data_IF_359172625693
#
_entry.id   IF_359172625693
#
_cell.length_a   1.000
_cell.length_b   1.000
_cell.length_c   1.000
_cell.angle_alpha   90.00
_cell.angle_beta   90.00
_cell.angle_gamma   90.00
#
_symmetry.space_group_name_H-M   'P 1'
#
loop_
_entity.id
_entity.type
_entity.pdbx_description
1 polymer ?
#
# COMPACT_ATOMS: atom_id res chain seq x y z
N UNK A 1 55.15 -0.97 -19.27
CA UNK A 1 53.91 -1.22 -19.74
C UNK A 1 52.50 -1.33 -19.00
N UNK A 2 51.41 -0.53 -19.45
CA UNK A 2 50.19 -0.97 -19.09
C UNK A 2 49.51 -1.19 -20.12
N UNK A 3 49.18 -2.57 -20.01
CA UNK A 3 48.24 -2.93 -21.37
C UNK A 3 46.80 -2.03 -21.25
N UNK A 4 46.45 -1.80 -22.21
CA UNK A 4 45.16 -1.04 -21.97
C UNK A 4 44.17 -1.78 -22.53
N UNK A 5 43.33 -2.02 -21.93
CA UNK A 5 41.76 -2.86 -22.54
C UNK A 5 41.53 -2.26 -23.56
N UNK A 6 40.97 -3.06 -24.97
CA UNK A 6 40.40 -2.33 -26.13
C UNK A 6 39.24 -2.54 -25.74
N UNK A 7 38.24 -1.24 -25.78
CA UNK A 7 36.82 -1.25 -25.71
C UNK A 7 35.91 -1.92 -26.87
N UNK A 8 35.29 -3.36 -26.73
CA UNK A 8 35.15 -4.06 -27.42
C UNK A 8 33.47 -3.46 -27.90
N UNK A 9 32.84 -3.21 -28.90
CA UNK A 9 31.71 -3.25 -29.00
C UNK A 9 31.00 -4.76 -28.97
N UNK A 10 29.88 -4.35 -27.55
CA UNK A 10 29.09 -5.68 -27.74
C UNK A 10 28.42 -6.20 -29.01
N UNK A 11 28.91 -7.44 -28.86
CA UNK A 11 27.97 -8.46 -30.37
C UNK A 11 26.16 -8.23 -30.10
N UNK A 12 25.76 -7.78 -30.88
CA UNK A 12 24.08 -7.70 -31.15
C UNK A 12 23.93 -9.42 -30.66
N UNK A 13 23.35 -9.82 -30.00
CA UNK A 13 22.76 -11.69 -29.88
C UNK A 13 21.50 -11.57 -31.40
N UNK A 14 21.46 -11.91 -31.92
CA UNK A 14 20.65 -12.34 -32.66
C UNK A 14 19.65 -13.97 -32.24
N UNK A 15 18.35 -13.55 -32.70
CA UNK A 15 17.61 -14.97 -32.55
C UNK A 15 16.53 -15.01 -31.03
N UNK A 16 17.00 -14.27 -30.70
CA UNK A 16 15.92 -14.05 -29.15
C UNK A 16 14.41 -13.97 -29.69
N UNK A 17 13.92 -14.91 -29.18
CA UNK A 17 12.24 -14.52 -29.25
C UNK A 17 11.53 -14.48 -27.62
N UNK A 18 11.00 -13.28 -27.74
CA UNK A 18 10.00 -13.39 -26.03
C UNK A 18 9.25 -14.55 -26.36
N UNK A 19 8.75 -15.47 -24.70
CA UNK A 19 8.08 -16.57 -24.87
C UNK A 19 6.28 -15.86 -24.71
N UNK A 20 5.37 -16.74 -25.43
CA UNK A 20 4.51 -15.91 -25.47
C UNK A 20 3.99 -16.48 -23.85
N UNK A 21 3.55 -15.63 -23.54
CA UNK A 21 2.86 -15.12 -21.92
C UNK A 21 1.65 -16.14 -21.87
N UNK A 22 1.18 -17.27 -21.17
CA UNK A 22 -0.35 -17.47 -21.15
C UNK A 22 -0.84 -17.34 -19.73
N UNK A 23 -2.09 -17.14 -19.04
CA UNK A 23 -2.49 -16.31 -18.11
C UNK A 23 -2.18 -17.98 -17.04
N UNK A 24 -1.87 -19.37 -17.27
CA UNK A 24 -1.49 -19.69 -16.71
C UNK A 24 0.17 -20.10 -15.92
N UNK A 25 0.88 -19.17 -16.43
CA UNK A 25 2.12 -18.76 -16.03
C UNK A 25 1.98 -17.69 -14.87
N UNK A 26 0.97 -16.48 -15.20
CA UNK A 26 0.92 -16.10 -14.13
C UNK A 26 0.33 -16.34 -13.06
N UNK A 27 -0.28 -17.68 -12.97
CA UNK A 27 -0.85 -18.73 -11.87
C UNK A 27 0.18 -19.17 -11.10
N UNK A 28 1.20 -19.77 -11.86
CA UNK A 28 2.33 -20.48 -11.87
C UNK A 28 3.46 -19.57 -10.72
N UNK A 29 3.57 -18.46 -11.58
CA UNK A 29 4.21 -17.32 -10.75
C UNK A 29 3.76 -16.76 -9.26
N UNK A 30 2.10 -16.69 -9.53
CA UNK A 30 1.60 -16.15 -8.09
C UNK A 30 1.86 -17.48 -6.59
N UNK A 31 1.98 -18.76 -7.44
CA UNK A 31 2.11 -20.16 -6.88
C UNK A 31 3.28 -20.00 -6.01
N UNK A 32 4.77 -19.38 -6.81
CA UNK A 32 5.69 -19.03 -7.03
C UNK A 32 6.13 -18.47 -5.80
N UNK A 33 5.09 -17.18 -5.51
CA UNK A 33 5.59 -15.97 -5.07
C UNK A 33 5.24 -16.42 -3.41
N UNK A 34 4.33 -17.18 -3.58
CA UNK A 34 3.50 -17.62 -1.94
C UNK A 34 4.62 -17.97 -1.10
N UNK A 35 6.07 -18.71 -1.45
CA UNK A 35 7.21 -18.99 -0.69
C UNK A 35 7.82 -17.95 -0.24
N UNK A 36 7.99 -17.03 -0.74
CA UNK A 36 8.10 -14.99 -0.31
C UNK A 36 7.77 -14.51 0.22
N UNK A 37 8.31 -13.38 1.32
CA UNK A 37 7.70 -12.72 1.86
C UNK A 37 7.79 -11.20 1.09
N UNK A 38 6.60 -10.71 0.89
CA UNK A 38 6.70 -9.32 0.13
C UNK A 38 5.43 -8.21 0.86
N UNK A 39 5.56 -7.02 0.74
CA UNK A 39 4.54 -5.79 0.77
C UNK A 39 3.86 -5.64 -0.29
N UNK A 40 4.27 -5.59 -1.20
CA UNK A 40 3.60 -5.24 -2.71
C UNK A 40 3.93 -6.11 -3.88
N UNK A 41 3.02 -6.57 -4.58
CA UNK A 41 3.11 -7.16 -5.69
C UNK A 41 2.28 -6.32 -6.95
N UNK A 42 3.13 -6.55 -8.20
CA UNK A 42 2.95 -5.50 -9.76
C UNK A 42 2.07 -6.42 -10.37
N UNK A 43 1.03 -5.96 -11.32
CA UNK A 43 0.76 -6.35 -12.70
C UNK A 43 0.92 -4.99 -13.42
N UNK A 44 1.18 -5.70 -14.50
CA UNK A 44 1.86 -4.33 -15.46
C UNK A 44 0.93 -4.29 -16.86
N UNK A 45 -0.20 -5.62 -16.95
CA UNK A 45 -1.13 -5.61 -17.79
C UNK A 45 -2.46 -5.77 -17.79
N UNK A 46 -3.18 -5.85 -18.34
CA UNK A 46 -4.53 -5.39 -18.59
C UNK A 46 -5.56 -6.48 -18.81
N UNK A 47 -5.22 -7.92 -18.63
CA UNK A 47 -6.07 -8.95 -19.05
C UNK A 47 -6.72 -9.03 -17.15
N UNK A 48 -8.27 -8.69 -17.55
CA UNK A 48 -9.15 -8.77 -16.25
C UNK A 48 -9.54 -10.22 -15.97
N UNK A 49 -8.78 -11.73 -15.88
CA UNK A 49 -8.37 -12.70 -16.01
C UNK A 49 -7.29 -12.87 -15.33
N UNK A 50 -6.31 -12.15 -15.34
CA UNK A 50 -4.99 -12.14 -14.09
C UNK A 50 -5.61 -11.37 -13.27
N UNK A 51 -6.02 -9.71 -13.52
CA UNK A 51 -5.93 -8.87 -12.17
C UNK A 51 -6.83 -9.65 -11.03
N UNK A 52 -8.21 -10.32 -11.64
CA UNK A 52 -8.87 -11.36 -10.82
C UNK A 52 -7.92 -12.19 -9.97
N UNK A 53 -7.19 -12.87 -10.55
CA UNK A 53 -6.06 -13.81 -9.96
C UNK A 53 -5.57 -13.35 -8.65
N UNK A 54 -4.70 -11.98 -9.38
CA UNK A 54 -3.88 -11.22 -8.24
C UNK A 54 -4.71 -10.81 -7.10
N UNK A 55 -5.73 -10.04 -7.18
CA UNK A 55 -6.87 -9.19 -6.38
C UNK A 55 -6.91 -10.63 -5.57
N UNK A 56 -7.63 -12.25 -5.94
CA UNK A 56 -7.91 -13.20 -5.30
C UNK A 56 -6.48 -13.24 -4.48
N UNK A 57 -5.78 -13.55 -4.86
CA UNK A 57 -4.14 -13.88 -4.18
C UNK A 57 -3.48 -13.48 -3.02
N UNK A 58 -3.78 -12.26 -3.15
CA UNK A 58 -3.16 -10.98 -1.95
C UNK A 58 -4.50 -11.36 -1.27
N UNK A 59 -5.70 -11.42 -1.64
CA UNK A 59 -6.87 -11.27 -0.46
C UNK A 59 -6.88 -12.53 0.46
N UNK A 60 -6.11 -13.72 -0.03
CA UNK A 60 -6.31 -14.62 0.53
C UNK A 60 -5.19 -14.83 1.80
N UNK A 61 -3.82 -14.36 0.69
CA UNK A 61 -2.78 -14.36 1.47
C UNK A 61 -2.80 -13.66 2.86
N UNK A 62 -3.55 -12.24 2.63
CA UNK A 62 -3.42 -11.22 3.63
C UNK A 62 -4.84 -12.04 4.66
N UNK A 63 -5.79 -12.09 4.39
CA UNK A 63 -6.69 -12.86 5.14
C UNK A 63 -6.58 -14.33 5.56
N UNK A 64 -6.28 -15.40 4.86
CA UNK A 64 -6.25 -16.50 5.60
C UNK A 64 -4.41 -17.16 5.69
N UNK A 65 -3.55 -16.62 5.35
CA UNK A 65 -2.34 -17.13 5.68
C UNK A 65 -1.36 -16.01 7.19
N UNK A 66 -2.47 -14.96 6.71
CA UNK A 66 -1.81 -13.47 7.76
C UNK A 66 -0.50 -12.52 7.37
N UNK A 67 -0.23 -12.87 6.05
CA UNK A 67 0.49 -11.66 5.94
C UNK A 67 0.38 -10.91 4.80
N UNK A 68 0.33 -9.93 5.65
CA UNK A 68 -0.02 -8.51 5.00
C UNK A 68 0.56 -8.20 3.80
N UNK A 69 -0.04 -7.49 2.29
CA UNK A 69 0.30 -7.59 1.55
C UNK A 69 -0.36 -7.46 0.49
N UNK A 70 -0.36 -6.18 -0.74
CA UNK A 70 -1.53 -5.13 -1.45
C UNK A 70 -0.90 -5.72 -3.19
N UNK A 71 -1.75 -5.22 -4.15
CA UNK A 71 -1.50 -5.44 -5.35
C UNK A 71 -1.36 -4.34 -6.08
N UNK A 72 -0.27 -3.75 -6.99
CA UNK A 72 -0.86 -2.68 -7.40
C UNK A 72 -0.93 -3.14 -9.28
N UNK A 73 -1.76 -2.37 -9.52
CA UNK A 73 -2.32 -2.54 -11.09
C UNK A 73 -3.01 -1.72 -11.88
N UNK A 74 -3.36 -1.72 -12.85
CA UNK A 74 -4.28 -0.82 -13.64
C UNK A 74 -5.70 -1.80 -13.77
N UNK A 75 -6.83 -0.35 -13.83
CA UNK A 75 -8.02 -1.03 -14.21
C UNK A 75 -8.12 -2.46 -13.56
N UNK A 76 -8.13 -2.24 -11.92
CA UNK A 76 -8.61 -3.13 -10.86
C UNK A 76 -9.73 -2.58 -10.13
N UNK A 77 -10.20 -1.61 -10.61
CA UNK A 77 -11.62 -1.13 -9.84
C UNK A 77 -12.44 -1.98 -9.01
N UNK A 78 -12.80 -3.15 -9.99
CA UNK A 78 -13.95 -3.92 -10.35
C UNK A 78 -13.47 -4.98 -8.57
N UNK A 79 -12.35 -5.14 -8.08
CA UNK A 79 -11.70 -5.55 -6.90
C UNK A 79 -12.36 -5.28 -5.81
N UNK A 80 -12.88 -3.89 -5.33
CA UNK A 80 -13.41 -3.26 -4.13
C UNK A 80 -13.05 -4.02 -2.86
N UNK A 81 -11.60 -3.69 -2.77
CA UNK A 81 -10.75 -4.56 -1.98
C UNK A 81 -9.58 -3.67 -1.09
N UNK A 82 -9.51 -3.98 -0.14
CA UNK A 82 -8.66 -2.72 0.38
C UNK A 82 -6.84 -3.17 0.16
N UNK A 83 -6.60 -4.42 -0.33
CA UNK A 83 -5.53 -5.61 -0.96
C UNK A 83 -5.25 -4.84 -2.39
N UNK A 84 -6.07 -4.05 -2.80
CA UNK A 84 -5.69 -3.99 -3.95
C UNK A 84 -5.79 -2.16 -4.18
N UNK A 85 -5.20 -2.23 -5.46
CA UNK A 85 -4.42 -0.40 -5.99
C UNK A 85 -4.85 -0.38 -6.97
N UNK A 86 -5.59 0.79 -7.86
CA UNK A 86 -5.53 0.51 -8.90
C UNK A 86 -5.39 1.89 -9.57
N UNK A 87 -4.22 1.99 -10.72
CA UNK A 87 -3.85 3.21 -11.18
C UNK A 87 -4.99 3.17 -12.51
N UNK A 88 -5.35 4.75 -12.29
CA UNK A 88 -6.51 4.94 -12.93
C UNK A 88 -5.93 6.05 -14.33
N UNK A 89 -4.68 6.55 -14.18
CA UNK A 89 -4.14 7.43 -15.37
C UNK A 89 -2.42 7.66 -15.69
N UNK A 90 -1.61 8.12 -16.51
CA UNK A 90 -0.56 7.31 -17.07
C UNK A 90 -0.14 9.17 -16.38
N UNK A 91 0.97 9.05 -16.82
CA UNK A 91 1.98 10.27 -17.34
C UNK A 91 2.71 10.80 -18.49
N UNK A 92 2.91 11.37 -18.50
CA UNK A 92 4.20 12.23 -19.59
C UNK A 92 5.64 12.37 -19.03
N UNK A 93 6.67 12.08 -19.47
CA UNK A 93 7.53 12.38 -19.20
C UNK A 93 8.73 13.59 -19.80
N UNK A 94 9.39 14.47 -19.12
CA UNK A 94 10.08 15.54 -19.64
C UNK A 94 10.98 14.73 -20.89
N UNK A 95 11.28 14.13 -21.29
CA UNK A 95 12.22 12.95 -22.42
C UNK A 95 10.82 12.93 -23.67
N UNK A 96 9.22 13.30 -22.99
CA UNK A 96 8.34 13.31 -23.93
C UNK A 96 7.36 11.85 -24.04
N UNK A 97 7.95 11.02 -23.42
CA UNK A 97 7.66 9.37 -23.12
C UNK A 97 6.51 10.00 -22.68
N UNK A 98 5.37 8.89 -23.11
CA UNK A 98 4.26 8.85 -22.29
C UNK A 98 3.85 7.21 -21.90
N UNK A 99 3.86 7.25 -20.49
CA UNK A 99 3.19 5.93 -19.63
C UNK A 99 2.26 6.12 -19.50
N UNK A 100 1.80 4.93 -19.98
CA UNK A 100 -0.49 4.66 -19.87
C UNK A 100 -0.20 3.88 -18.22
N UNK A 101 -1.30 4.06 -17.80
CA UNK A 101 -2.03 3.39 -16.24
C UNK A 101 -1.14 2.03 -15.78
N UNK A 102 -1.39 1.17 -16.89
CA UNK A 102 -0.35 -0.33 -16.30
C UNK A 102 1.36 0.49 -16.32
N UNK A 103 1.71 1.11 -17.18
CA UNK A 103 3.27 1.30 -16.98
C UNK A 103 3.67 2.17 -16.04
N UNK A 104 2.85 3.05 -15.02
CA UNK A 104 2.57 3.34 -14.45
C UNK A 104 2.65 2.74 -12.64
N UNK A 105 2.30 1.70 -12.98
CA UNK A 105 2.17 0.77 -11.51
C UNK A 105 3.33 0.21 -11.24
N UNK A 106 4.79 0.40 -11.70
CA UNK A 106 5.77 0.02 -11.80
C UNK A 106 6.69 1.26 -10.26
N UNK A 107 5.99 2.46 -10.86
CA UNK A 107 6.95 3.11 -9.65
C UNK A 107 5.71 3.34 -8.53
N UNK A 108 4.69 3.42 -8.70
CA UNK A 108 3.41 3.59 -7.81
C UNK A 108 3.88 2.12 -6.87
N UNK A 109 3.90 1.00 -7.43
CA UNK A 109 4.26 -0.37 -6.48
C UNK A 109 5.49 -0.30 -5.52
N UNK A 110 6.52 0.85 -6.68
CA UNK A 110 7.53 0.97 -6.03
C UNK A 110 7.58 2.19 -4.66
N UNK A 111 6.67 3.24 -4.91
CA UNK A 111 6.82 3.97 -4.08
C UNK A 111 5.81 3.24 -2.58
N UNK A 112 5.05 2.85 -2.84
CA UNK A 112 3.69 1.70 -1.86
C UNK A 112 4.65 1.01 -1.28
N UNK A 113 5.44 0.66 -1.36
CA UNK A 113 6.34 -0.89 -0.82
C UNK A 113 7.14 0.38 0.23
N UNK A 114 8.12 1.30 -0.81
CA UNK A 114 9.22 2.35 -0.02
C UNK A 114 8.57 2.85 1.22
N UNK A 115 7.27 3.39 0.87
CA UNK A 115 6.38 4.63 1.83
C UNK A 115 6.82 3.73 3.23
N UNK A 116 7.40 4.66 4.19
CA UNK A 116 7.13 4.47 5.93
C UNK A 116 5.44 4.15 6.19
N UNK A 117 5.08 3.42 7.07
CA UNK A 117 3.83 3.45 7.28
C UNK A 117 3.01 4.30 7.92
N UNK A 118 4.21 5.66 8.44
CA UNK A 118 2.99 6.72 8.60
C UNK A 118 3.58 8.26 7.59
N UNK A 119 3.77 7.57 6.20
CA UNK A 119 3.49 8.37 5.38
C UNK A 119 2.12 8.15 4.64
N UNK A 120 2.05 9.35 3.47
CA UNK A 120 1.15 9.23 2.74
C UNK A 120 1.46 9.62 1.31
N UNK A 121 1.25 8.54 0.03
CA UNK A 121 1.71 9.12 -1.11
C UNK A 121 0.47 10.64 -1.65
N UNK A 122 -0.36 10.78 -1.28
CA UNK A 122 -1.30 11.64 -1.25
C UNK A 122 -0.06 12.82 -1.87
N UNK A 123 -0.40 13.72 -2.90
CA UNK A 123 1.22 14.53 -3.29
C UNK A 123 2.29 14.07 -3.80
N UNK A 124 2.43 13.20 -3.19
CA UNK A 124 3.74 12.42 -3.75
C UNK A 124 4.18 12.95 -5.15
N UNK A 125 5.18 13.16 -5.48
CA UNK A 125 5.86 13.94 -6.99
C UNK A 125 6.50 12.50 -8.09
N UNK A 126 5.55 12.08 -8.67
CA UNK A 126 6.11 11.65 -9.88
C UNK A 126 7.36 12.00 -10.71
N UNK A 127 8.93 11.38 -10.45
CA UNK A 127 9.73 11.80 -10.98
C UNK A 127 10.13 11.90 -12.62
N UNK A 128 10.58 13.07 -12.73
CA UNK A 128 10.57 13.29 -14.25
C UNK A 128 9.13 13.38 -14.69
N UNK A 129 8.04 13.31 -14.32
CA UNK A 129 6.92 13.51 -15.14
C UNK A 129 6.69 15.18 -15.38
N UNK A 130 5.98 15.54 -16.35
CA UNK A 130 5.92 16.67 -16.64
C UNK A 130 4.66 17.29 -16.92
N UNK A 131 3.56 16.03 -16.94
CA UNK A 131 2.31 16.42 -17.38
C UNK A 131 1.32 14.76 -16.78
N UNK A 132 0.23 14.47 -16.55
CA UNK A 132 -0.89 13.98 -16.20
C UNK A 132 -1.14 13.52 -17.69
N UNK A 133 -1.64 12.20 -17.70
CA UNK A 133 -2.13 12.14 -18.99
C UNK A 133 -3.30 10.74 -18.72
N UNK A 134 -4.37 10.70 -19.46
CA UNK A 134 -4.90 11.98 -19.20
C UNK A 134 -4.98 13.26 -18.31
N UNK A 135 -5.40 14.56 -19.03
CA UNK A 135 -5.51 15.15 -18.29
C UNK A 135 -6.51 14.87 -17.69
N UNK A 136 -7.42 14.94 -16.71
CA UNK A 136 -8.47 14.56 -15.94
C UNK A 136 -9.09 16.71 -15.51
N UNK A 137 -10.28 16.85 -15.79
CA UNK A 137 -11.16 17.89 -14.70
C UNK A 137 -11.15 17.63 -13.62
N UNK A 138 -11.91 18.26 -12.47
CA UNK A 138 -12.40 18.28 -11.22
C UNK A 138 -13.32 17.39 -11.20
N UNK A 139 -14.24 17.21 -12.08
CA UNK A 139 -15.36 16.03 -11.83
C UNK A 139 -14.93 15.18 -12.30
N UNK A 140 -13.60 14.50 -13.90
CA UNK A 140 -13.46 13.54 -13.81
C UNK A 140 -12.38 12.79 -12.55
N UNK A 141 -11.37 13.59 -12.14
CA UNK A 141 -10.95 12.97 -11.04
C UNK A 141 -11.92 12.85 -9.74
N UNK A 142 -13.00 13.04 -9.34
CA UNK A 142 -13.77 12.63 -8.29
C UNK A 142 -14.41 11.41 -8.45
N UNK A 143 -15.07 11.72 -9.63
CA UNK A 143 -15.17 9.87 -10.23
C UNK A 143 -14.21 9.11 -10.12
N UNK A 144 -13.22 9.18 -10.15
CA UNK A 144 -12.11 8.19 -10.49
C UNK A 144 -12.04 7.95 -9.15
N UNK A 145 -11.51 9.18 -8.32
CA UNK A 145 -11.60 8.75 -6.54
C UNK A 145 -12.70 7.84 -6.17
N UNK A 146 -13.86 8.45 -6.35
CA UNK A 146 -14.88 7.33 -5.90
C UNK A 146 -15.52 6.14 -6.38
N UNK A 147 -14.29 5.79 -7.77
CA UNK A 147 -14.27 4.34 -8.14
C UNK A 147 -13.22 3.51 -7.77
N UNK A 148 -12.19 4.16 -6.93
CA UNK A 148 -10.85 3.76 -5.86
C UNK A 148 -10.08 3.78 -6.87
N UNK A 149 -9.40 4.94 -7.83
CA UNK A 149 -8.38 4.44 -8.69
C UNK A 149 -7.72 5.82 -7.88
N UNK A 150 -6.34 5.62 -8.22
CA UNK A 150 -5.50 6.27 -7.65
C UNK A 150 -5.29 7.49 -9.13
N UNK A 151 -4.92 8.73 -9.59
CA UNK A 151 -4.88 9.26 -10.78
C UNK A 151 -3.61 10.35 -10.21
N UNK A 152 -2.84 10.87 -11.34
CA UNK A 152 -2.00 11.74 -11.21
C UNK A 152 -2.60 12.71 -11.49
N UNK A 153 -1.79 14.37 -10.78
CA UNK A 153 -2.68 15.63 -11.51
C UNK A 153 -1.59 16.94 -11.72
N UNK A 154 -1.75 17.85 -12.35
CA UNK A 154 -0.73 18.80 -12.38
C UNK A 154 -0.78 19.73 -11.39
N UNK A 155 0.08 19.87 -10.61
CA UNK A 155 0.18 21.11 -9.30
C UNK A 155 1.33 21.71 -9.50
N UNK A 156 1.40 23.03 -9.95
CA UNK A 156 2.31 24.02 -9.80
C UNK A 156 4.12 23.56 -10.42
N UNK A 157 3.80 23.11 -11.76
CA UNK A 157 4.66 22.75 -12.81
C UNK A 157 5.15 20.75 -12.13
N UNK A 158 4.67 20.44 -11.27
CA UNK A 158 4.98 19.46 -10.95
C UNK A 158 3.72 18.10 -11.38
N UNK A 159 3.80 16.98 -11.40
CA UNK A 159 2.68 15.88 -11.26
C UNK A 159 2.69 15.09 -9.91
N UNK A 160 1.75 14.69 -9.44
CA UNK A 160 1.65 14.63 -8.46
C UNK A 160 0.40 13.13 -8.75
N UNK A 161 0.11 12.60 -6.90
CA UNK A 161 -0.73 11.34 -6.88
C UNK A 161 -1.98 12.11 -6.62
N UNK A 162 -2.65 12.49 -6.99
CA UNK A 162 -3.72 13.19 -6.22
C UNK A 162 -4.59 12.74 -4.91
N UNK A 163 -4.66 11.31 -4.71
CA UNK A 163 -4.98 10.92 -2.88
C UNK A 163 -4.28 9.34 -3.46
N UNK A 164 -3.56 8.89 -2.21
CA UNK A 164 -3.55 7.35 -1.94
C UNK A 164 -4.41 6.54 -1.39
N UNK A 165 -5.29 5.82 -2.10
CA UNK A 165 -6.30 5.24 -1.87
C UNK A 165 -6.07 3.90 -2.45
N UNK A 166 -7.15 2.70 -2.00
CA UNK A 166 -7.42 1.46 -2.95
C UNK A 166 -8.60 1.26 -3.35
N UNK A 167 -8.89 0.42 -4.06
CA UNK A 167 -9.81 -0.09 -4.63
C UNK A 167 -11.72 -0.29 -3.64
N UNK A 168 -11.09 -0.16 -2.40
CA UNK A 168 -12.58 -0.63 -1.75
C UNK A 168 -13.34 0.92 -1.39
N UNK A 169 -14.24 0.58 -2.23
CA UNK A 169 -15.77 1.63 -2.41
C UNK A 169 -17.06 1.26 -1.61
N UNK A 170 -16.90 0.45 -1.67
CA UNK A 170 -18.44 -0.47 -0.41
C UNK A 170 -17.67 -0.51 1.17
N UNK A 171 -18.23 0.31 1.82
CA UNK A 171 -17.98 -0.20 3.36
C UNK A 171 -19.20 -0.70 4.22
N UNK A 172 -18.63 -1.13 5.42
CA UNK A 172 -19.68 -2.04 5.85
C UNK A 172 -19.47 -1.56 7.46
N UNK A 173 -19.34 -1.96 8.54
CA UNK A 173 -19.51 -1.79 10.05
C UNK A 173 -18.30 -2.11 10.94
N UNK A 174 -17.74 -3.45 9.71
CA UNK A 174 -16.21 -3.77 10.34
C UNK A 174 -15.34 -2.92 9.48
N UNK A 175 -15.61 -2.56 8.03
CA UNK A 175 -14.64 -2.16 7.43
C UNK A 175 -15.35 -0.85 6.68
N UNK A 176 -14.95 0.35 7.35
CA UNK A 176 -15.37 1.73 7.57
C UNK A 176 -14.23 2.71 6.72
N UNK A 177 -14.70 3.70 5.74
CA UNK A 177 -14.24 4.39 4.89
C UNK A 177 -12.88 4.85 5.01
N UNK A 178 -12.06 4.70 6.71
CA UNK A 178 -10.27 4.04 6.72
C UNK A 178 -10.04 3.49 5.77
N UNK A 179 -10.44 2.16 5.89
CA UNK A 179 -9.86 1.21 4.93
C UNK A 179 -10.05 1.62 3.43
N UNK A 180 -10.23 2.59 2.67
CA UNK A 180 -9.62 2.91 1.62
C UNK A 180 -8.28 3.99 1.60
N UNK A 181 -7.75 4.04 2.95
CA UNK A 181 -6.70 4.99 2.61
C UNK A 181 -5.41 3.76 2.60
N UNK A 182 -4.76 3.80 1.71
CA UNK A 182 -3.44 3.03 1.86
C UNK A 182 -2.59 3.76 2.77
N UNK A 183 -2.51 4.91 3.60
CA UNK A 183 -1.54 5.02 4.84
C UNK A 183 -2.15 4.63 5.74
N UNK A 184 -3.30 4.24 5.73
CA UNK A 184 -3.94 2.95 7.28
C UNK A 184 -3.86 1.79 6.98
N UNK A 185 -3.92 1.43 6.17
CA UNK A 185 -3.36 0.14 5.35
C UNK A 185 -2.30 -0.22 5.65
N UNK A 186 -1.13 0.46 5.42
CA UNK A 186 0.03 0.43 5.84
C UNK A 186 0.52 0.10 7.31
N UNK A 187 0.24 1.46 8.12
CA UNK A 187 0.16 1.30 9.53
C UNK A 187 -0.56 -0.25 10.15
N UNK A 188 -1.80 -0.96 9.57
CA UNK A 188 -2.39 -2.07 10.27
C UNK A 188 -1.70 -2.70 9.64
N UNK A 189 -0.89 -2.70 8.09
CA UNK A 189 -0.05 -4.25 7.58
C UNK A 189 1.08 -4.16 7.98
N UNK A 190 2.07 -3.15 9.00
CA UNK A 190 3.19 -3.16 9.33
C UNK A 190 3.23 -3.50 10.61
N UNK A 191 1.98 -3.35 11.49
CA UNK A 191 1.65 -4.12 12.89
C UNK A 191 1.49 -5.41 12.51
N UNK A 192 0.35 -5.90 11.92
CA UNK A 192 0.02 -7.10 11.38
C UNK A 192 1.45 -7.88 11.70
N UNK A 193 2.41 -7.67 10.42
CA UNK A 193 3.88 -8.42 9.91
C UNK A 193 4.40 -8.39 11.16
N UNK A 194 4.65 -7.23 11.72
CA UNK A 194 5.93 -7.32 12.80
C UNK A 194 5.36 -8.00 14.19
N UNK A 195 4.28 -8.55 14.14
CA UNK A 195 3.49 -9.24 15.52
C UNK A 195 3.92 -10.51 15.01
N UNK A 196 3.06 -11.07 13.73
CA UNK A 196 4.08 -12.30 13.01
C UNK A 196 5.39 -12.73 12.99
N UNK A 197 6.04 -11.73 12.57
CA UNK A 197 7.68 -11.70 12.52
C UNK A 197 8.01 -12.18 14.01
N UNK A 198 7.80 -11.13 14.94
CA UNK A 198 8.19 -10.94 16.36
C UNK A 198 7.97 -12.91 16.85
N UNK A 199 5.76 -13.10 17.09
CA UNK A 199 6.32 -14.46 17.23
C UNK A 199 6.53 -15.17 17.09
N UNK A 200 6.69 -15.51 15.57
CA UNK A 200 7.76 -16.87 15.02
C UNK A 200 8.90 -16.90 15.63
N UNK A 201 9.58 -15.43 15.58
CA UNK A 201 11.22 -16.01 16.08
C UNK A 201 11.41 -15.50 17.54
N UNK A 202 10.18 -15.58 18.14
CA UNK A 202 10.85 -15.15 19.92
C UNK A 202 9.53 -16.19 20.72
N UNK A 203 8.38 -16.64 20.40
CA UNK A 203 6.92 -17.20 21.13
C UNK A 203 7.41 -18.77 20.48
N UNK A 204 7.36 -19.06 19.52
CA UNK A 204 6.82 -20.22 18.50
C UNK A 204 8.09 -21.31 19.16
N UNK A 205 7.12 -21.96 20.41
CA UNK A 205 7.97 -23.32 20.35
C UNK A 205 9.16 -23.08 22.10
N UNK A 206 9.23 -21.54 21.75
CA UNK A 206 9.67 -21.01 23.00
C UNK A 206 9.74 -20.47 24.27
N UNK A 207 8.62 -19.82 24.03
CA UNK A 207 7.64 -19.19 25.29
C UNK A 207 6.58 -20.14 25.74
N UNK A 208 6.42 -20.68 27.25
CA UNK A 208 5.37 -20.95 27.75
C UNK A 208 4.02 -20.39 27.69
N UNK A 209 2.79 -20.92 27.22
CA UNK A 209 1.76 -20.88 26.90
C UNK A 209 1.62 -20.36 28.96
N UNK A 210 1.62 -19.52 29.20
CA UNK A 210 1.14 -19.58 30.52
C UNK A 210 1.10 -17.87 30.97
N UNK A 211 0.36 -17.64 32.30
CA UNK A 211 0.20 -16.20 32.02
C UNK A 211 1.34 -15.35 31.85
N UNK A 212 2.68 -15.43 32.65
CA UNK A 212 3.57 -14.92 32.36
C UNK A 212 4.25 -15.29 30.57
N UNK A 213 4.09 -16.00 29.94
CA UNK A 213 4.24 -15.74 28.64
C UNK A 213 3.43 -15.10 27.87
N UNK A 214 2.04 -15.26 28.43
CA UNK A 214 1.41 -14.20 27.59
C UNK A 214 1.89 -12.77 28.14
N UNK A 215 1.58 -12.43 29.42
CA UNK A 215 2.30 -10.97 29.69
C UNK A 215 3.54 -10.43 29.13
N UNK A 216 4.12 -11.49 28.59
CA UNK A 216 5.64 -11.48 27.94
C UNK A 216 5.49 -10.78 26.84
N UNK A 217 4.41 -10.89 25.67
CA UNK A 217 4.02 -11.14 24.60
C UNK A 217 2.87 -9.70 24.14
N UNK A 218 2.15 -8.99 25.29
CA UNK A 218 1.54 -8.27 25.70
C UNK A 218 2.45 -6.94 25.97
N UNK A 219 3.77 -7.20 27.08
CA UNK A 219 4.44 -6.18 26.83
C UNK A 219 5.09 -5.83 25.71
N UNK A 220 5.15 -6.67 24.84
CA UNK A 220 5.90 -6.69 23.40
C UNK A 220 4.73 -5.64 22.97
N UNK A 221 4.12 -6.14 22.37
CA UNK A 221 3.00 -5.17 21.64
C UNK A 221 2.76 -4.16 21.99
N UNK A 222 2.20 -4.19 23.70
CA UNK A 222 2.61 -1.98 24.09
C UNK A 222 3.17 -1.79 24.37
N UNK A 223 4.74 -1.90 24.06
CA UNK A 223 5.95 -1.42 23.68
C UNK A 223 5.81 -1.36 22.05
N UNK A 224 5.97 -1.75 21.19
CA UNK A 224 5.76 -1.58 19.78
C UNK A 224 4.71 -0.67 19.63
N UNK A 225 3.56 -0.62 20.07
CA UNK A 225 2.26 0.68 19.86
C UNK A 225 2.92 1.75 20.30
N UNK A 226 3.09 1.75 21.25
CA UNK A 226 3.77 3.05 21.91
C UNK A 226 4.76 3.50 20.83
N UNK A 227 5.68 3.10 20.50
CA UNK A 227 6.54 3.37 19.17
C UNK A 227 5.74 3.72 17.85
N UNK A 228 4.68 2.82 17.43
CA UNK A 228 3.91 3.60 16.27
C UNK A 228 3.46 4.84 16.69
N UNK A 229 2.89 4.73 18.11
CA UNK A 229 2.51 6.45 18.39
C UNK A 229 3.29 7.40 18.21
N UNK A 230 4.31 7.58 18.89
CA UNK A 230 5.62 8.08 19.05
C UNK A 230 5.94 8.59 17.75
N UNK A 231 5.51 7.87 17.09
CA UNK A 231 6.05 8.08 15.27
C UNK A 231 5.01 8.50 14.57
N UNK A 232 3.51 8.89 15.17
CA UNK A 232 2.53 9.12 14.74
C UNK A 232 2.04 8.15 13.68
N UNK A 233 1.94 7.14 13.77
CA UNK A 233 1.28 5.96 13.05
C UNK A 233 -0.18 5.46 13.69
N UNK A 234 -0.37 5.54 14.84
CA UNK A 234 -1.08 5.62 15.65
C UNK A 234 -1.94 6.45 16.90
N UNK A 235 -2.86 6.80 17.36
CA UNK A 235 -3.21 7.92 18.17
C UNK A 235 -3.82 7.28 19.06
N UNK A 236 -4.26 7.91 20.42
CA UNK A 236 -4.86 7.54 21.56
C UNK A 236 -4.58 6.36 22.16
N UNK A 237 -3.95 5.17 21.83
CA UNK A 237 -3.10 3.64 22.51
C UNK A 237 -2.87 4.08 24.03
N UNK A 238 -3.83 3.24 24.38
CA UNK A 238 -3.56 2.93 25.69
C UNK A 238 -3.17 1.16 26.08
N UNK A 239 -2.10 0.96 26.85
CA UNK A 239 -1.75 -0.52 27.43
C UNK A 239 -3.37 -1.68 27.27
N UNK A 240 -4.17 -0.82 27.86
CA UNK A 240 -5.79 -2.06 27.96
C UNK A 240 -6.01 -2.00 27.00
N UNK A 241 -5.81 -1.88 25.63
CA UNK A 241 -6.00 -2.19 24.03
C UNK A 241 -5.74 -3.02 23.72
N UNK A 242 -4.51 -3.88 24.58
CA UNK A 242 -4.12 -4.57 24.65
C UNK A 242 -4.61 -6.07 25.22
N UNK A 243 -5.36 -6.61 24.34
CA UNK A 243 -5.38 -7.88 25.36
C UNK A 243 -4.83 -9.64 24.94
N UNK A 244 -4.07 -10.12 25.77
CA UNK A 244 -3.45 -11.53 25.38
C UNK A 244 -3.99 -12.67 26.13
N UNK A 245 -5.07 -13.51 25.80
CA UNK A 245 -5.68 -14.75 26.02
C UNK A 245 -5.27 -15.88 26.02
N UNK A 246 -5.53 -17.02 26.95
CA UNK A 246 -5.31 -18.28 26.15
C UNK A 246 -6.43 -18.42 25.18
N UNK A 247 -5.95 -19.34 24.18
CA UNK A 247 -6.81 -19.96 23.06
C UNK A 247 -7.73 -21.09 23.11
N UNK A 248 -8.21 -21.48 22.82
CA UNK A 248 -8.74 -22.70 22.80
C UNK A 248 -7.70 -23.70 23.02
N UNK A 249 -7.02 -24.29 22.06
CA UNK A 249 -6.09 -25.63 22.16
C UNK A 249 -5.24 -25.32 23.05
N UNK A 250 -4.08 -26.11 23.97
CA UNK A 250 -3.19 -25.41 25.17
C UNK A 250 -2.21 -25.22 24.69
N UNK A 251 -1.63 -24.52 23.47
CA UNK A 251 -0.60 -24.20 22.47
C UNK A 251 -1.10 -22.79 21.91
N UNK A 252 -2.42 -22.29 22.15
CA UNK A 252 -3.09 -21.03 21.41
C UNK A 252 -3.04 -20.12 22.54
N UNK A 253 -2.75 -18.94 21.51
CA UNK A 253 -3.22 -17.67 22.22
C UNK A 253 -4.00 -16.87 21.41
N UNK A 254 -4.64 -15.72 21.82
CA UNK A 254 -5.74 -15.20 21.20
C UNK A 254 -5.07 -13.52 21.70
N UNK A 255 -5.21 -12.71 20.55
CA UNK A 255 -4.47 -11.25 20.68
C UNK A 255 -5.69 -10.66 19.79
N UNK A 256 -6.31 -10.02 21.03
CA UNK A 256 -7.13 -8.58 20.48
C UNK A 256 -6.09 -7.43 20.88
N UNK A 257 -6.61 -6.35 19.76
CA UNK A 257 -5.94 -4.82 19.55
C UNK A 257 -6.95 -4.13 19.28
N UNK A 258 -6.60 -2.86 19.81
CA UNK A 258 -7.81 -1.52 19.25
C UNK A 258 -6.70 -0.80 19.20
N UNK A 259 -6.95 -0.82 17.94
CA UNK A 259 -5.48 0.43 16.86
C UNK A 259 -6.42 1.64 16.24
N UNK A 260 -5.91 2.58 16.50
CA UNK A 260 -6.73 4.04 15.68
C UNK A 260 -5.16 4.70 14.79
N UNK A 261 -5.68 4.06 13.80
CA UNK A 261 -4.74 4.77 12.55
C UNK A 261 -4.46 6.10 12.52
N UNK A 262 -3.43 7.01 12.33
CA UNK A 262 -3.50 8.52 12.47
C UNK A 262 -3.23 8.62 10.45
N UNK A 263 -4.48 9.13 9.85
CA UNK A 263 -4.38 9.82 8.90
C UNK A 263 -3.89 10.88 8.32
N UNK A 264 -3.06 10.99 7.31
CA UNK A 264 -3.00 12.69 6.48
C UNK A 264 -3.63 14.02 6.73
N UNK A 265 -3.71 14.91 6.65
CA UNK A 265 -4.00 15.71 6.49
C UNK A 265 -4.21 15.90 4.49
N UNK A 266 -5.82 15.95 3.89
CA UNK A 266 -5.90 16.15 2.57
C UNK A 266 -6.55 17.21 2.54
N UNK A 267 -7.41 17.29 3.21
CA UNK A 267 -8.68 18.52 3.29
C UNK A 267 -8.77 19.39 3.85
N UNK A 268 -8.73 20.55 3.75
CA UNK A 268 -8.67 22.16 4.10
C UNK A 268 -9.99 22.57 3.78
N UNK A 269 -11.45 22.99 4.99
CA UNK A 269 -11.95 23.85 4.71
C UNK A 269 -12.20 24.93 5.46
N UNK A 270 -11.61 26.22 5.01
CA UNK A 270 -11.21 27.45 5.44
C UNK A 270 -13.09 28.27 5.47
N UNK A 271 -12.96 28.97 6.20
CA UNK A 271 -14.32 30.23 6.33
C UNK A 271 -12.96 31.27 6.89
N UNK A 272 -13.16 32.29 6.04
CA UNK A 272 -12.84 33.28 6.17
C UNK A 272 -13.78 34.38 6.32
N UNK A 273 -13.88 34.97 7.94
CA UNK A 273 -14.72 36.36 8.64
C UNK A 273 -14.12 37.64 8.03
N UNK A 274 -14.29 38.27 7.61
CA UNK A 274 -14.23 39.86 7.30
C UNK A 274 -15.01 40.15 8.30
N UNK A 275 -14.21 41.30 9.17
CA UNK A 275 -15.15 42.05 10.00
C UNK A 275 -14.64 44.18 9.35
N UNK A 276 -15.76 44.76 8.63
CA UNK A 276 -15.19 45.97 8.76
C UNK A 276 -15.57 47.06 9.89
N UNK A 277 -13.90 47.77 9.94
CA UNK A 277 -14.20 48.53 11.89
C UNK A 277 -15.22 49.47 11.30
N UNK A 278 -16.10 49.55 11.43
CA UNK A 278 -17.33 50.80 11.71
C UNK A 278 -16.55 51.70 12.92
N UNK A 279 -15.58 51.74 12.30
CA UNK A 279 -14.88 53.23 13.66
C UNK A 279 -15.11 54.68 12.44
N UNK A 280 -16.33 55.31 12.92
CA UNK A 280 -16.68 56.79 12.59
C UNK A 280 -18.15 56.59 12.79
N UNK A 281 -18.34 56.78 13.91
CA UNK A 281 -19.24 57.97 14.34
C UNK A 281 -18.92 58.39 16.17
#
# INVERSE_FOLDING_TARGET
TGSSFTKTAGTARTGGKDPTIANADYSAFLTALEKYSFDVVVYDGAEQVVIQAYASFVKRISERVGRKCQAVMAAAEESNSEWVISAGSGVKLSDGTVLTPQQVTWWLGGAEAGAPYNQSLTYARYPNAVEANPKFTDTEIEEAIQKGKIVFIDTFDTVKVCTDINTLTSFTVDKQSCFAKNRVMRVLNQFCNDVYRQFSLYYIGKTNNNDDGRNLLKGWIVGYLNEMQANGGVQNFVPDDVEVLAGNEIDAVVVNVAIQPVDSIEKNYMTVNVSVNSDNE
#
